data_IF_183262147512
#
_entry.id   IF_183262147512
#
_cell.length_a   1.000
_cell.length_b   1.000
_cell.length_c   1.000
_cell.angle_alpha   90.00
_cell.angle_beta   90.00
_cell.angle_gamma   90.00
#
_symmetry.space_group_name_H-M   'P 1'
#
loop_
_entity.id
_entity.type
_entity.pdbx_description
1 polymer ?
#
# COMPACT_ATOMS: atom_id res chain seq x y z
N UNK A 1 1.46 22.40 16.02
CA UNK A 1 2.81 21.40 16.52
C UNK A 1 3.14 20.64 14.82
N UNK A 2 4.29 20.49 14.31
CA UNK A 2 4.41 19.79 13.44
C UNK A 2 4.51 18.06 13.30
N UNK A 3 3.94 17.27 12.71
CA UNK A 3 3.72 15.96 12.74
C UNK A 3 4.95 15.29 12.76
N UNK A 4 5.45 14.27 13.50
CA UNK A 4 6.19 13.30 13.25
C UNK A 4 5.86 12.09 12.28
N UNK A 5 6.54 11.08 11.89
CA UNK A 5 6.55 9.48 11.06
C UNK A 5 5.82 9.41 11.96
N UNK A 6 5.81 8.93 13.22
CA UNK A 6 5.15 7.54 13.92
C UNK A 6 3.82 8.82 14.33
N UNK A 7 3.72 10.22 14.67
CA UNK A 7 1.99 10.48 14.67
C UNK A 7 1.50 10.23 13.57
N UNK A 8 2.32 10.55 12.12
CA UNK A 8 1.36 10.44 11.03
C UNK A 8 0.81 8.82 10.80
N UNK A 9 1.57 7.76 11.31
CA UNK A 9 1.94 6.56 10.78
C UNK A 9 0.52 5.80 11.83
N UNK A 10 0.44 6.42 13.38
CA UNK A 10 -0.13 6.28 14.58
C UNK A 10 -2.07 6.76 13.91
N UNK A 11 -2.29 7.61 13.20
CA UNK A 11 -3.36 8.44 13.02
C UNK A 11 -3.65 7.78 11.95
N UNK A 12 -2.76 7.55 10.36
CA UNK A 12 -3.40 6.66 9.67
C UNK A 12 -3.52 5.37 9.99
N UNK A 13 -2.69 4.19 10.72
CA UNK A 13 -2.82 2.74 11.27
C UNK A 13 -4.12 2.76 11.90
N UNK A 14 -4.84 3.83 12.86
CA UNK A 14 -6.09 3.81 13.36
C UNK A 14 -7.49 3.82 12.25
N UNK A 15 -7.24 4.65 11.18
CA UNK A 15 -8.35 4.77 9.99
C UNK A 15 -9.15 3.77 10.47
N UNK A 16 -10.77 4.72 10.22
CA UNK A 16 -11.97 3.48 10.24
C UNK A 16 -12.50 4.82 9.21
N UNK A 17 -12.87 4.10 7.77
CA UNK A 17 -12.87 2.58 7.09
C UNK A 17 -11.06 2.27 6.99
N UNK A 18 -11.06 1.35 6.54
CA UNK A 18 -9.90 0.65 6.25
C UNK A 18 -9.78 1.10 4.69
N UNK A 19 -8.53 0.93 4.36
CA UNK A 19 -8.44 1.15 3.27
C UNK A 19 -9.03 0.69 2.03
N UNK A 20 -9.95 1.16 0.82
CA UNK A 20 -10.85 0.21 0.11
C UNK A 20 -9.73 -0.05 -1.08
N UNK A 21 -10.17 -1.42 -1.84
CA UNK A 21 -9.64 -2.05 -2.29
C UNK A 21 -8.95 -1.33 -3.83
N UNK A 22 -10.02 -0.39 -4.45
CA UNK A 22 -10.15 0.44 -5.53
C UNK A 22 -10.41 1.74 -5.62
N UNK A 23 -9.99 2.54 -6.52
CA UNK A 23 -9.60 4.02 -6.38
C UNK A 23 -11.00 5.03 -6.41
N UNK A 24 -11.74 4.29 -5.60
CA UNK A 24 -13.69 4.91 -5.64
C UNK A 24 -13.31 5.84 -4.57
N UNK A 25 -12.16 6.44 -4.14
CA UNK A 25 -11.91 7.18 -3.09
C UNK A 25 -10.82 8.51 -3.67
N UNK A 26 -11.01 9.70 -2.99
CA UNK A 26 -9.84 10.76 -2.38
C UNK A 26 -9.23 10.25 -1.69
N UNK A 27 -8.03 10.72 -1.42
CA UNK A 27 -7.01 10.94 -0.65
C UNK A 27 -7.68 10.97 1.14
N UNK A 28 -7.78 9.79 1.44
CA UNK A 28 -8.08 9.56 2.95
C UNK A 28 -8.65 10.95 4.04
N UNK A 29 -7.19 11.40 3.96
CA UNK A 29 -6.76 12.93 4.48
C UNK A 29 -5.86 13.97 3.94
N UNK A 30 -6.12 14.89 3.06
CA UNK A 30 -5.75 15.62 2.21
C UNK A 30 -4.78 16.18 2.99
N UNK A 31 -4.82 16.85 4.50
CA UNK A 31 -3.89 17.69 5.23
C UNK A 31 -2.82 16.84 5.36
N UNK A 32 -2.87 16.14 5.37
CA UNK A 32 -1.47 15.15 5.90
C UNK A 32 -0.33 14.36 4.40
N UNK A 33 -1.42 15.34 3.05
CA UNK A 33 -0.31 15.27 2.02
C UNK A 33 1.02 15.78 2.03
N UNK A 34 0.53 17.37 2.21
CA UNK A 34 1.98 18.05 2.35
C UNK A 34 2.65 17.74 3.41
N UNK A 35 2.18 17.46 4.52
CA UNK A 35 3.08 16.90 5.66
C UNK A 35 4.29 15.52 5.53
N UNK A 36 3.47 14.55 4.51
CA UNK A 36 4.24 13.56 4.22
C UNK A 36 5.66 14.16 3.68
N UNK A 37 5.10 15.36 2.40
CA UNK A 37 5.94 15.52 1.52
C UNK A 37 7.45 16.36 2.36
N UNK A 38 6.99 17.06 3.48
CA UNK A 38 7.69 18.09 4.18
C UNK A 38 8.53 17.03 4.93
N UNK A 39 8.44 15.39 5.13
CA UNK A 39 9.26 14.82 6.47
C UNK A 39 10.58 14.93 5.52
N UNK A 40 11.40 14.47 6.75
CA UNK A 40 12.82 14.22 6.79
C UNK A 40 12.78 13.00 6.55
N UNK A 41 12.75 12.06 5.77
CA UNK A 41 12.53 10.95 5.90
C UNK A 41 12.92 9.89 4.29
N UNK A 42 13.19 8.75 4.87
CA UNK A 42 13.33 8.07 3.11
C UNK A 42 12.28 7.93 2.51
N UNK A 43 12.31 7.90 0.82
CA UNK A 43 11.37 7.76 -0.15
C UNK A 43 10.33 6.48 0.45
N UNK A 44 10.90 5.43 0.70
CA UNK A 44 10.31 4.43 1.23
C UNK A 44 9.12 5.01 2.67
N UNK A 45 9.38 5.61 3.04
CA UNK A 45 8.42 6.32 4.56
C UNK A 45 7.67 6.66 3.51
N UNK A 46 8.20 7.82 2.91
CA UNK A 46 6.63 8.87 2.14
C UNK A 46 6.03 8.00 1.10
N UNK A 47 6.42 7.17 0.71
CA UNK A 47 5.97 5.85 -0.32
C UNK A 47 4.72 5.64 0.37
N UNK A 48 5.58 4.63 1.34
CA UNK A 48 4.31 3.59 2.71
C UNK A 48 3.21 4.93 2.94
N UNK A 49 3.44 5.96 3.73
CA UNK A 49 2.58 7.03 4.24
C UNK A 49 1.45 7.17 3.50
N UNK A 50 1.81 7.98 1.92
CA UNK A 50 0.86 8.14 1.26
C UNK A 50 0.04 6.99 0.43
N UNK A 51 0.59 5.86 0.78
CA UNK A 51 0.05 4.50 0.01
C UNK A 51 -1.60 4.61 1.03
N UNK A 52 -1.06 4.34 2.40
CA UNK A 52 -1.87 4.35 3.02
C UNK A 52 -2.96 5.26 3.65
N UNK A 53 -2.61 6.51 3.13
CA UNK A 53 -3.21 8.08 3.47
C UNK A 53 -3.77 7.79 1.87
N UNK A 54 -4.15 6.85 1.66
CA UNK A 54 -4.92 6.27 -0.20
C UNK A 54 -4.60 7.58 -1.15
N UNK A 55 -3.61 8.36 -0.81
CA UNK A 55 -2.88 9.43 -1.50
C UNK A 55 -1.97 8.52 -3.09
N UNK A 56 -2.72 7.41 -4.17
CA UNK A 56 -2.03 6.61 -4.81
C UNK A 56 -1.24 7.45 -5.83
N UNK A 57 -1.64 8.80 -6.38
CA UNK A 57 -0.88 9.40 -7.22
C UNK A 57 0.48 9.58 -6.83
N UNK A 58 0.78 9.86 -5.28
CA UNK A 58 2.08 9.98 -4.84
C UNK A 58 3.44 9.11 -4.49
N UNK A 59 2.07 7.92 -4.33
CA UNK A 59 2.46 6.10 -4.01
C UNK A 59 3.19 5.84 -5.27
N UNK A 60 2.23 6.03 -6.10
CA UNK A 60 2.98 5.52 -7.74
C UNK A 60 4.18 6.83 -8.37
N UNK A 61 4.47 7.95 -7.62
CA UNK A 61 5.42 8.52 -8.25
C UNK A 61 6.79 8.40 -7.57
N UNK A 62 6.30 7.74 -6.07
CA UNK A 62 7.68 6.80 -5.70
C UNK A 62 7.95 6.17 -5.82
N UNK A 63 7.03 5.15 -5.94
CA UNK A 63 7.18 3.59 -6.72
C UNK A 63 8.23 3.82 -8.20
N UNK A 64 7.42 4.50 -8.77
CA UNK A 64 8.11 4.62 -10.34
C UNK A 64 9.12 5.48 -10.63
N UNK A 65 9.47 6.43 -9.99
CA UNK A 65 11.04 6.82 -10.02
C UNK A 65 12.14 5.92 -8.90
N UNK A 66 11.91 4.87 -8.79
CA UNK A 66 13.23 3.99 -7.73
C UNK A 66 12.45 2.30 -8.18
N UNK A 67 12.03 2.00 -9.71
CA UNK A 67 12.11 0.93 -9.85
C UNK A 67 13.41 -0.07 -9.22
N UNK A 68 13.13 -1.25 -9.09
CA UNK A 68 14.35 -1.80 -8.42
C UNK A 68 14.89 -2.22 -7.16
N UNK A 69 14.11 -0.99 -6.38
CA UNK A 69 13.83 -1.64 -5.16
C UNK A 69 13.07 -2.15 -4.87
N UNK A 70 13.37 -3.25 -4.16
CA UNK A 70 12.59 -4.41 -3.69
C UNK A 70 10.81 -4.21 -2.73
N UNK A 71 11.23 -2.84 -1.89
CA UNK A 71 10.41 -2.39 -1.36
C UNK A 71 9.31 -1.88 -2.00
N UNK A 72 9.59 -0.69 -2.55
CA UNK A 72 9.14 -0.17 -3.71
C UNK A 72 8.53 -0.62 -5.02
N UNK A 73 9.29 -1.77 -5.46
CA UNK A 73 8.37 -2.61 -6.60
C UNK A 73 7.25 -3.22 -5.95
N UNK A 74 7.59 -3.84 -4.54
CA UNK A 74 6.02 -4.10 -4.10
C UNK A 74 5.15 -3.20 -3.08
N UNK A 75 5.36 -2.19 -3.05
CA UNK A 75 4.47 -0.66 -2.58
C UNK A 75 3.96 -0.77 -4.66
N UNK A 76 4.60 -0.34 -5.44
CA UNK A 76 3.94 -0.29 -7.02
C UNK A 76 2.89 -1.37 -7.53
N UNK A 77 3.22 -2.63 -7.51
CA UNK A 77 2.19 -3.63 -7.30
C UNK A 77 0.97 -3.76 -6.56
N UNK A 78 1.10 -3.16 -5.69
CA UNK A 78 -0.06 -2.44 -4.73
C UNK A 78 -0.98 -1.43 -5.38
N UNK A 79 0.07 -0.25 -5.72
CA UNK A 79 -0.80 0.73 -6.19
C UNK A 79 -1.71 0.35 -7.32
N UNK A 80 -0.51 -0.53 -8.67
CA UNK A 80 -1.60 -1.34 -9.62
C UNK A 80 -2.94 -1.65 -9.47
N UNK A 81 -3.02 -2.41 -8.03
CA UNK A 81 -3.56 -3.46 -7.81
C UNK A 81 -4.88 -2.47 -7.61
N UNK A 82 -4.53 -1.34 -7.09
CA UNK A 82 -5.41 -0.50 -6.61
C UNK A 82 -6.34 0.81 -7.21
N UNK A 83 -5.29 0.80 -8.72
CA UNK A 83 -5.59 1.66 -9.92
C UNK A 83 -6.62 0.53 -10.64
N UNK A 84 -6.94 -0.57 -10.68
CA UNK A 84 -7.51 -1.48 -11.05
C UNK A 84 -6.80 -2.17 -12.44
N UNK A 85 -5.34 -1.59 -12.67
CA UNK A 85 -4.99 -2.33 -12.94
C UNK A 85 -3.87 -3.43 -12.97
N UNK A 86 -5.25 -4.82 -12.86
CA UNK A 86 -4.35 -6.04 -12.16
C UNK A 86 -3.91 -6.68 -12.78
N UNK A 87 -3.20 -6.32 -14.19
CA UNK A 87 -2.50 -6.75 -15.31
C UNK A 87 -1.43 -6.92 -14.39
N UNK A 88 -0.82 -5.29 -14.61
CA UNK A 88 0.65 -4.91 -14.28
C UNK A 88 0.52 -5.41 -13.20
N UNK A 89 -0.07 -5.32 -12.18
CA UNK A 89 -0.13 -5.41 -10.50
C UNK A 89 0.32 -6.94 -10.28
N UNK A 90 -0.40 -8.02 -11.08
CA UNK A 90 0.33 -9.35 -11.12
C UNK A 90 1.70 -9.56 -12.00
N UNK A 91 1.82 -8.71 -13.27
CA UNK A 91 3.18 -8.58 -13.51
C UNK A 91 4.30 -8.18 -12.28
N UNK A 92 4.27 -7.21 -11.91
CA UNK A 92 5.35 -6.72 -10.86
C UNK A 92 5.25 -7.77 -9.83
N UNK A 93 4.07 -8.57 -8.98
CA UNK A 93 4.04 -9.45 -8.22
C UNK A 93 4.69 -10.67 -8.35
N UNK A 94 4.91 -11.24 -9.86
CA UNK A 94 6.13 -12.08 -10.01
C UNK A 94 7.03 -11.64 -10.23
N UNK A 95 7.49 -10.61 -9.82
CA UNK A 95 9.15 -10.18 -9.97
C UNK A 95 9.63 -9.26 -8.71
N UNK A 96 8.76 -9.05 -7.88
CA UNK A 96 9.15 -8.61 -6.55
C UNK A 96 9.90 -9.51 -5.56
N UNK A 97 10.65 -9.50 -5.13
CA UNK A 97 11.45 -10.64 -3.69
C UNK A 97 11.74 -9.49 -3.00
N UNK A 98 10.94 -9.70 -2.21
CA UNK A 98 10.83 -8.74 -0.42
C UNK A 98 10.24 -10.01 0.38
N UNK A 99 10.67 -10.15 1.47
CA UNK A 99 10.79 -10.84 2.58
C UNK A 99 9.24 -10.53 3.48
N UNK A 100 8.61 -9.26 3.35
CA UNK A 100 7.02 -8.76 3.59
C UNK A 100 6.30 -9.76 2.79
N UNK A 101 6.89 -10.35 1.67
CA UNK A 101 5.59 -10.84 1.00
C UNK A 101 5.04 -12.28 1.28
N UNK A 102 5.85 -12.81 1.91
CA UNK A 102 6.38 -14.59 2.34
C UNK A 102 5.46 -14.27 3.74
N UNK A 103 6.15 -13.11 4.12
CA UNK A 103 5.07 -12.88 5.69
C UNK A 103 3.29 -12.48 5.62
N UNK A 104 3.14 -11.94 4.46
CA UNK A 104 2.28 -11.42 4.12
C UNK A 104 1.06 -12.69 3.82
N UNK A 105 1.65 -12.87 2.80
CA UNK A 105 1.02 -14.42 1.61
C UNK A 105 1.47 -15.56 1.87
N UNK A 106 0.77 -15.73 3.10
CA UNK A 106 1.00 -17.52 3.72
C UNK A 106 0.13 -18.76 3.48
N UNK A 107 1.08 -19.89 3.23
CA UNK A 107 0.08 -20.96 3.23
C UNK A 107 -0.01 -21.35 1.71
N UNK A 108 -1.64 -20.84 1.61
CA UNK A 108 -1.62 -21.02 -0.19
C UNK A 108 -2.62 -19.83 -0.76
N UNK A 109 -1.88 -18.59 0.35
CA UNK A 109 -2.61 -17.42 -0.35
C UNK A 109 -1.70 -17.01 -1.17
N UNK A 110 -1.79 -16.28 -2.24
CA UNK A 110 -0.56 -15.96 -3.27
C UNK A 110 -1.44 -14.62 -3.56
N UNK A 111 -0.48 -13.86 -3.88
CA UNK A 111 -0.71 -12.29 -4.24
C UNK A 111 -1.70 -12.41 -5.70
N UNK A 112 -1.26 -12.74 -6.48
CA UNK A 112 -1.62 -13.18 -8.05
C UNK A 112 -3.27 -13.51 -7.79
N UNK A 113 -3.57 -14.38 -6.88
CA UNK A 113 -4.54 -14.71 -6.30
C UNK A 113 -5.96 -13.86 -5.80
N UNK A 114 -5.22 -12.97 -4.88
CA UNK A 114 -5.74 -12.04 -4.43
C UNK A 114 -5.87 -10.57 -5.27
N UNK A 115 -5.47 -10.45 -6.46
CA UNK A 115 -5.72 -9.57 -7.28
C UNK A 115 -6.47 -9.97 -8.19
N UNK A 116 -6.57 -11.40 -8.79
CA UNK A 116 -7.21 -12.18 -9.32
C UNK A 116 -8.94 -11.79 -8.69
N UNK A 117 -8.95 -11.90 -7.54
CA UNK A 117 -10.05 -12.02 -6.52
C UNK A 117 -11.10 -10.13 -6.10
N UNK A 118 -9.91 -9.51 -5.97
CA UNK A 118 -9.87 -8.58 -6.09
C UNK A 118 -10.88 -7.95 -7.64
N UNK A 119 -10.35 -8.58 -8.51
CA UNK A 119 -10.76 -8.39 -9.92
C UNK A 119 -12.24 -8.79 -10.58
N UNK A 120 -12.53 -9.73 -9.67
CA UNK A 120 -13.44 -10.40 -9.71
C UNK A 120 -14.90 -9.64 -8.64
N UNK A 121 -14.46 -9.26 -7.69
CA UNK A 121 -15.07 -8.37 -7.09
C UNK A 121 -16.08 -7.11 -7.25
N UNK A 122 -15.40 -6.59 -8.60
CA UNK A 122 -15.57 -5.67 -9.14
C UNK A 122 -16.75 -5.98 -10.50
N UNK A 123 -17.49 -6.76 -10.46
CA UNK A 123 -18.02 -7.55 -10.89
C UNK A 123 -19.19 -8.18 -9.94
N UNK A 124 -18.86 -9.13 -8.98
CA UNK A 124 -20.26 -9.83 -8.08
C UNK A 124 -20.52 -8.59 -6.79
N UNK A 125 -19.74 -8.16 -6.79
CA UNK A 125 -20.60 -7.20 -5.02
C UNK A 125 -20.83 -8.06 -4.39
N UNK A 126 -19.73 -9.00 -3.99
CA UNK A 126 -19.54 -9.74 -2.44
C UNK A 126 -19.41 -8.95 -1.27
N UNK A 127 -20.07 -7.90 -0.37
CA UNK A 127 -19.81 -7.40 0.66
C UNK A 127 -19.13 -8.09 1.44
N UNK A 128 -19.19 -9.64 1.91
CA UNK A 128 -18.20 -10.37 2.83
C UNK A 128 -16.65 -10.31 2.44
N UNK A 129 -16.46 -10.77 1.45
CA UNK A 129 -15.23 -11.00 0.77
C UNK A 129 -14.65 -9.75 0.44
N UNK A 130 -15.58 -8.55 -0.08
CA UNK A 130 -14.35 -7.10 -0.01
C UNK A 130 -14.26 -6.98 1.26
N UNK A 131 -14.77 -6.94 2.37
CA UNK A 131 -14.57 -7.09 3.73
C UNK A 131 -12.94 -7.59 4.15
N UNK A 132 -13.10 -9.01 3.71
CA UNK A 132 -11.86 -9.78 4.60
C UNK A 132 -10.89 -9.75 3.63
N UNK A 133 -10.75 -8.72 2.19
CA UNK A 133 -9.98 -8.17 1.18
C UNK A 133 -9.31 -7.03 1.85
N UNK A 134 -10.40 -6.01 2.33
CA UNK A 134 -9.73 -4.81 2.58
C UNK A 134 -9.25 -4.83 4.48
N UNK A 135 -9.46 -5.97 4.77
CA UNK A 135 -8.63 -6.03 6.08
C UNK A 135 -7.37 -6.44 5.95
N UNK A 136 -7.26 -7.50 4.78
CA UNK A 136 -5.92 -7.68 4.19
C UNK A 136 -5.00 -6.79 3.82
N UNK A 137 -5.79 -5.91 3.16
CA UNK A 137 -5.06 -4.71 2.50
C UNK A 137 -4.32 -3.65 3.89
N UNK A 138 -5.13 -3.88 4.50
CA UNK A 138 -5.07 -2.79 5.73
C UNK A 138 -3.66 -3.32 6.16
N UNK A 139 -3.64 -4.46 6.63
CA UNK A 139 -2.49 -5.17 7.22
C UNK A 139 -1.19 -5.15 6.51
N UNK A 140 -1.69 -5.54 5.69
CA UNK A 140 -0.73 -5.29 4.05
C UNK A 140 0.52 -3.63 4.35
N UNK A 141 -1.02 -3.27 4.68
CA UNK A 141 -0.43 -1.39 4.29
C UNK A 141 0.60 -0.98 5.08
N UNK A 142 0.03 -1.23 6.66
CA UNK A 142 0.39 -0.91 7.55
C UNK A 142 1.37 -1.76 7.92
N UNK A 143 1.85 -2.92 8.03
CA UNK A 143 3.15 -3.59 7.75
C UNK A 143 4.20 -3.05 6.58
N UNK A 144 4.05 -2.76 5.57
CA UNK A 144 5.20 -2.13 4.91
C UNK A 144 5.64 -0.88 5.29
N UNK A 145 4.50 0.31 5.83
CA UNK A 145 4.81 1.65 6.31
C UNK A 145 5.66 0.91 7.72
N UNK A 146 5.27 0.36 8.62
CA UNK A 146 6.26 0.10 9.63
C UNK A 146 7.62 -0.75 9.00
N UNK A 147 7.64 -1.74 7.78
CA UNK A 147 9.25 -1.83 7.63
C UNK A 147 9.76 -0.63 7.08
N UNK A 148 9.23 0.08 6.04
CA UNK A 148 9.42 1.31 5.67
C UNK A 148 10.02 2.31 6.85
N UNK A 149 9.31 2.20 8.13
CA UNK A 149 9.73 3.15 9.47
C UNK A 149 11.16 2.83 10.11
N UNK A 150 10.88 1.68 10.32
CA UNK A 150 12.32 0.82 10.59
C UNK A 150 13.24 0.51 10.67
N UNK A 151 13.17 -0.02 9.26
CA UNK A 151 14.79 -0.44 8.30
C UNK A 151 15.67 0.82 8.05
N UNK A 152 16.40 0.58 8.87
CA UNK A 152 17.81 1.70 8.92
C UNK A 152 18.51 1.54 7.41
N UNK A 153 18.27 0.65 6.92
CA UNK A 153 18.97 0.56 5.47
C UNK A 153 18.10 1.68 4.03
N UNK A 154 16.94 1.80 4.45
CA UNK A 154 16.54 3.33 3.70
C UNK A 154 16.71 4.39 4.41
N UNK A 155 17.90 4.90 5.20
CA UNK A 155 17.89 5.80 5.78
C UNK A 155 19.31 6.57 5.74
#
# INVERSE_FOLDING_TARGET
MTRTITTIYDQLSQRDPYPPLNLDQEVYYPPLTDEINRLDASQHVKAALHMLNDDIQRAHYFAEMNQGDPLLDYLHALVHRREGDFWNSKWWFARVQHPLIKKIYTGKLYPEKVVDKIEELEVTNDPEARKILENLQYNELCSIAMTAIENKLYD
#
